data_IF_361018252739
#
_entry.id   IF_361018252739
#
_cell.length_a   1.000
_cell.length_b   1.000
_cell.length_c   1.000
_cell.angle_alpha   90.00
_cell.angle_beta   90.00
_cell.angle_gamma   90.00
#
_symmetry.space_group_name_H-M   'P 1'
#
loop_
_entity.id
_entity.type
_entity.pdbx_description
1 polymer ?
#
# COMPACT_ATOMS: atom_id res chain seq x y z
N UNK A 1 -24.86 -0.62 -16.53
CA UNK A 1 -23.50 -1.52 -16.24
C UNK A 1 -22.62 -1.33 -14.99
N UNK A 2 -22.76 -2.46 -13.58
CA UNK A 2 -21.83 -2.99 -13.10
C UNK A 2 -20.35 -2.89 -13.68
N UNK A 3 -19.09 -2.22 -13.30
CA UNK A 3 -17.96 -2.84 -13.77
C UNK A 3 -17.63 -4.07 -13.57
N UNK A 4 -17.48 -5.43 -14.00
CA UNK A 4 -17.44 -6.54 -13.52
C UNK A 4 -15.52 -6.43 -13.21
N UNK A 5 -15.36 -6.11 -11.67
CA UNK A 5 -14.29 -6.14 -11.04
C UNK A 5 -13.40 -7.43 -11.09
N UNK A 6 -12.48 -7.71 -11.98
CA UNK A 6 -11.55 -9.05 -11.92
C UNK A 6 -11.35 -9.10 -10.14
N UNK A 7 -12.11 -10.32 -9.69
CA UNK A 7 -11.63 -11.01 -8.59
C UNK A 7 -10.29 -11.92 -8.08
N UNK A 8 -9.48 -11.12 -7.89
CA UNK A 8 -7.87 -10.84 -7.63
C UNK A 8 -7.31 -11.64 -6.02
N UNK A 9 -8.04 -13.34 -6.17
CA UNK A 9 -7.82 -13.84 -5.12
C UNK A 9 -5.92 -14.07 -4.70
N UNK A 10 -5.56 -13.39 -4.23
CA UNK A 10 -3.97 -13.88 -4.00
C UNK A 10 -3.65 -13.33 -3.15
N UNK A 11 -2.89 -13.85 -1.89
CA UNK A 11 -1.90 -13.87 -1.31
C UNK A 11 -0.19 -12.93 -0.92
N UNK A 12 -0.29 -12.01 -0.62
CA UNK A 12 0.61 -10.90 -1.41
C UNK A 12 1.66 -11.04 0.12
N UNK A 13 2.79 -11.45 -0.29
CA UNK A 13 3.80 -11.71 0.98
C UNK A 13 5.02 -9.64 1.04
N UNK A 14 5.02 -9.01 1.88
CA UNK A 14 5.45 -7.65 2.05
C UNK A 14 6.76 -7.89 2.68
N UNK A 15 8.03 -8.12 1.60
CA UNK A 15 9.48 -7.77 2.12
C UNK A 15 9.49 -6.43 2.47
N UNK A 16 9.53 -5.89 3.44
CA UNK A 16 10.37 -4.65 4.09
C UNK A 16 10.77 -4.56 5.45
N UNK A 17 11.54 -3.38 5.14
CA UNK A 17 12.70 -3.42 6.75
C UNK A 17 11.46 -3.21 7.68
N UNK A 18 12.13 -4.13 8.94
CA UNK A 18 11.43 -3.83 10.11
C UNK A 18 10.71 -2.86 10.60
N UNK A 19 11.43 -1.25 10.76
CA UNK A 19 10.60 -0.02 10.91
C UNK A 19 9.69 0.22 9.77
N UNK A 20 9.83 -0.30 8.43
CA UNK A 20 9.34 0.32 7.61
C UNK A 20 7.45 -0.39 7.46
N UNK A 21 7.65 -2.10 8.43
CA UNK A 21 6.84 -2.59 8.26
C UNK A 21 5.90 -2.14 9.18
N UNK A 22 5.93 -1.94 10.17
CA UNK A 22 5.21 -1.35 11.19
C UNK A 22 4.36 -0.06 10.24
N UNK A 23 5.23 1.13 9.58
CA UNK A 23 4.30 2.03 8.84
C UNK A 23 3.16 1.38 7.91
N UNK A 24 3.71 -0.22 7.27
CA UNK A 24 2.87 -0.31 6.10
C UNK A 24 1.73 -1.01 6.89
N UNK A 25 1.81 -1.72 7.79
CA UNK A 25 1.06 -2.12 8.62
C UNK A 25 -0.37 -1.33 8.95
N UNK A 26 0.22 -0.22 9.74
CA UNK A 26 -0.76 0.51 10.18
C UNK A 26 -1.43 1.18 9.09
N UNK A 27 -0.85 1.57 7.88
CA UNK A 27 -1.82 2.53 6.88
C UNK A 27 -2.39 1.62 6.31
N UNK A 28 -2.29 -0.09 6.10
CA UNK A 28 -3.22 -0.99 5.52
C UNK A 28 -4.52 -1.34 6.47
N UNK A 29 -4.93 -1.37 7.67
CA UNK A 29 -5.46 -1.00 8.59
C UNK A 29 -6.36 0.22 8.57
N UNK A 30 -5.42 1.30 8.77
CA UNK A 30 -6.38 2.14 8.00
C UNK A 30 -7.42 2.23 7.14
N UNK A 31 -6.71 1.74 6.01
CA UNK A 31 -7.93 1.56 4.51
C UNK A 31 -8.58 0.10 4.70
N UNK A 32 -8.59 -0.49 6.11
CA UNK A 32 -9.47 -1.72 6.16
C UNK A 32 -8.98 -2.77 4.97
N UNK A 33 -7.90 -3.02 4.34
CA UNK A 33 -7.13 -3.85 3.88
C UNK A 33 -6.65 -4.67 4.67
N UNK A 34 -7.26 -6.38 4.49
CA UNK A 34 -6.63 -7.36 5.35
C UNK A 34 -5.57 -7.81 5.29
N UNK A 35 -4.63 -7.73 6.20
CA UNK A 35 -3.26 -7.85 6.45
C UNK A 35 -2.58 -9.02 8.09
N UNK A 36 -1.87 -9.95 7.85
CA UNK A 36 -1.57 -10.76 9.07
C UNK A 36 -0.10 -10.26 9.39
N UNK A 37 -0.21 -9.84 10.50
CA UNK A 37 1.09 -9.53 11.10
C UNK A 37 1.74 -10.77 11.75
N UNK A 38 2.55 -11.35 12.17
CA UNK A 38 3.64 -12.05 13.20
C UNK A 38 4.91 -11.70 13.47
N UNK A 39 5.51 -11.01 14.35
CA UNK A 39 6.30 -10.96 14.56
C UNK A 39 7.71 -11.80 14.24
N UNK A 40 8.54 -10.94 13.45
CA UNK A 40 9.85 -11.49 12.72
C UNK A 40 9.46 -12.01 11.53
N UNK A 41 7.93 -12.02 10.97
CA UNK A 41 7.78 -12.56 9.49
C UNK A 41 6.88 -11.47 8.87
N UNK A 42 7.62 -11.53 7.40
CA UNK A 42 6.98 -10.61 6.45
C UNK A 42 5.47 -10.19 6.45
N UNK A 43 5.05 -8.93 6.05
CA UNK A 43 3.33 -8.83 6.27
C UNK A 43 3.04 -9.75 5.13
N UNK A 44 1.56 -10.50 5.19
CA UNK A 44 0.91 -11.17 4.24
C UNK A 44 -0.37 -9.72 3.90
N UNK A 45 -0.91 -10.33 2.91
CA UNK A 45 -1.88 -9.28 2.34
C UNK A 45 -2.37 -10.12 1.55
N UNK A 46 -3.85 -10.11 1.53
CA UNK A 46 -4.85 -10.56 1.04
C UNK A 46 -5.58 -9.74 0.18
N UNK A 47 -5.21 -9.66 -0.95
CA UNK A 47 -5.59 -8.62 -2.52
C UNK A 47 -7.03 -9.50 -2.87
N UNK A 48 -7.97 -9.19 -2.85
CA UNK A 48 -9.28 -9.40 -3.64
C UNK A 48 -9.89 -9.05 -4.60
N UNK A 49 -8.94 -7.53 -5.31
CA UNK A 49 -9.74 -6.84 -6.19
C UNK A 49 -8.70 -5.61 -6.88
N UNK A 50 -9.04 -5.12 -7.86
CA UNK A 50 -7.79 -4.20 -8.12
C UNK A 50 -7.44 -2.79 -7.45
N UNK A 51 -8.72 -2.41 -6.92
CA UNK A 51 -8.71 -1.42 -5.84
C UNK A 51 -7.58 -1.34 -4.87
N UNK A 52 -7.90 -2.74 -3.82
CA UNK A 52 -6.83 -3.13 -3.36
C UNK A 52 -5.46 -3.15 -3.42
N UNK A 53 -5.51 -3.77 -5.13
CA UNK A 53 -3.78 -4.10 -5.43
C UNK A 53 -3.39 -2.45 -5.76
N UNK A 54 -4.36 -1.82 -6.19
CA UNK A 54 -3.88 0.13 -6.26
C UNK A 54 -3.28 0.29 -4.74
N UNK A 55 -3.96 0.03 -3.81
CA UNK A 55 -3.97 0.88 -2.27
C UNK A 55 -2.64 0.10 -2.65
N UNK A 56 -2.53 -1.01 -2.11
CA UNK A 56 -1.30 -1.78 -1.41
C UNK A 56 -0.22 -0.88 -2.42
N UNK A 57 -0.14 -0.95 -3.48
CA UNK A 57 0.95 -0.27 -4.09
C UNK A 57 1.55 0.86 -3.77
N UNK A 58 -0.14 2.05 -3.66
CA UNK A 58 0.41 2.94 -3.46
C UNK A 58 1.10 3.27 -1.80
N UNK A 59 0.42 2.42 -0.84
CA UNK A 59 0.92 2.65 0.28
C UNK A 59 2.80 2.16 0.14
N UNK A 60 2.60 1.02 -0.48
CA UNK A 60 4.12 0.83 -0.30
C UNK A 60 4.82 1.48 -1.15
N UNK A 61 4.52 2.01 -2.25
CA UNK A 61 5.84 3.12 -2.67
C UNK A 61 5.42 4.57 -1.85
N UNK A 62 4.33 4.77 -1.22
CA UNK A 62 4.72 5.87 0.01
C UNK A 62 5.69 5.47 0.74
N UNK A 63 5.65 4.25 2.04
CA UNK A 63 6.82 3.75 2.84
C UNK A 63 8.18 3.89 1.90
N UNK A 64 8.21 3.25 1.06
CA UNK A 64 9.61 3.20 0.80
C UNK A 64 10.11 4.31 -0.10
N UNK A 65 9.46 5.17 -0.48
CA UNK A 65 9.59 6.59 -1.00
C UNK A 65 11.06 7.06 -0.32
N UNK A 66 12.11 7.73 -1.14
CA UNK A 66 13.00 8.44 -0.25
C UNK A 66 12.32 9.97 0.02
N UNK A 67 12.57 10.69 1.45
CA UNK A 67 12.19 12.32 1.47
C UNK A 67 12.19 12.60 0.15
N UNK A 68 13.25 13.17 -0.77
CA UNK A 68 12.89 13.93 -1.71
C UNK A 68 12.26 13.58 -2.83
N UNK A 69 11.61 11.87 -2.73
CA UNK A 69 10.60 11.60 -4.01
C UNK A 69 9.36 12.18 -3.25
N UNK A 70 9.09 12.42 -2.05
CA UNK A 70 7.78 12.35 -1.01
C UNK A 70 7.95 14.23 -1.36
N UNK A 71 9.15 14.90 -1.27
CA UNK A 71 9.14 16.56 -1.49
C UNK A 71 8.28 16.85 -2.76
N UNK A 72 9.21 15.91 -3.68
CA UNK A 72 8.94 16.29 -5.20
C UNK A 72 7.25 15.90 -6.09
N UNK A 73 6.89 15.04 -5.18
CA UNK A 73 5.63 14.45 -5.11
C UNK A 73 4.57 15.40 -4.81
N UNK A 74 4.56 15.72 -3.46
CA UNK A 74 4.13 16.92 -2.71
C UNK A 74 3.87 18.25 -3.52
N UNK A 75 5.12 18.52 -3.80
CA UNK A 75 5.37 19.85 -4.88
C UNK A 75 4.34 19.95 -6.34
N UNK A 76 4.46 18.30 -7.17
CA UNK A 76 4.03 18.20 -8.26
C UNK A 76 2.41 18.08 -7.91
N UNK A 77 1.57 17.61 -7.00
CA UNK A 77 0.51 17.93 -6.47
C UNK A 77 -0.33 19.40 -6.43
N UNK A 78 0.71 19.93 -5.65
CA UNK A 78 0.31 21.49 -5.23
C UNK A 78 0.62 21.93 -6.90
N UNK A 79 1.26 21.77 -7.69
CA UNK A 79 1.27 22.35 -9.16
C UNK A 79 0.23 21.95 -9.79
N UNK A 80 -0.89 21.03 -9.56
CA UNK A 80 -1.77 20.69 -10.48
C UNK A 80 -3.08 21.00 -9.55
N UNK A 81 -3.53 22.15 -8.57
CA UNK A 81 -4.09 22.48 -7.99
C UNK A 81 -4.27 23.84 -8.37
N UNK A 82 -4.27 24.48 -9.58
CA UNK A 82 -3.93 25.73 -9.90
C UNK A 82 -5.34 25.59 -11.18
#
# INVERSE_FOLDING_TARGET
>A
MQPVQPHLDFNETIQVDCVDRWHVYHRLEQLAIPCLYQYGQPLRVSVHDAVTAIQLWSVLRQVMASRQDHLNWLARCWQGSA
#
